data_IF_962712787775
#
_entry.id   IF_962712787775
#
_cell.length_a   1.000
_cell.length_b   1.000
_cell.length_c   1.000
_cell.angle_alpha   90.00
_cell.angle_beta   90.00
_cell.angle_gamma   90.00
#
_symmetry.space_group_name_H-M   'P 1'
#
loop_
_entity.id
_entity.type
_entity.pdbx_description
1 polymer ?
#
# COMPACT_ATOMS: atom_id res chain seq x y z
N UNK A 1 -1.88 -7.07 -6.76
CA UNK A 1 0.38 -6.90 -7.13
C UNK A 1 0.42 -7.16 -8.17
N UNK A 2 1.00 -6.26 -8.61
CA UNK A 2 1.25 -6.20 -10.08
C UNK A 2 2.40 -6.90 -10.95
N UNK A 3 3.77 -7.22 -9.97
CA UNK A 3 5.21 -7.77 -9.81
C UNK A 3 5.35 -7.96 -8.12
N UNK A 4 6.02 -9.32 -7.97
CA UNK A 4 6.61 -9.91 -7.26
C UNK A 4 7.88 -10.23 -7.28
N UNK A 5 8.94 -9.33 -7.04
CA UNK A 5 10.33 -9.61 -7.01
C UNK A 5 11.02 -10.32 -5.67
N UNK A 6 11.09 -11.67 -6.19
CA UNK A 6 12.30 -12.46 -5.61
C UNK A 6 13.39 -12.07 -4.95
N UNK A 7 13.77 -11.76 -3.85
CA UNK A 7 14.97 -11.68 -3.52
C UNK A 7 15.88 -12.77 -3.14
N UNK A 8 15.27 -13.35 -2.36
CA UNK A 8 15.46 -15.21 -1.98
C UNK A 8 14.23 -16.08 -2.16
N UNK A 9 14.72 -17.43 -1.76
CA UNK A 9 14.00 -18.52 -1.59
C UNK A 9 12.67 -18.05 -0.54
N UNK A 10 13.03 -17.42 0.32
CA UNK A 10 12.19 -17.00 0.97
C UNK A 10 11.72 -15.33 1.28
N UNK A 11 11.95 -15.08 0.95
CA UNK A 11 11.97 -13.07 0.83
C UNK A 11 11.41 -12.67 -0.59
N UNK A 12 10.58 -11.74 -0.78
CA UNK A 12 9.86 -11.52 -1.84
C UNK A 12 9.72 -9.70 -1.64
N UNK A 13 9.79 -8.58 -2.33
CA UNK A 13 9.72 -7.66 -2.59
C UNK A 13 8.41 -7.25 -3.45
N UNK A 14 7.56 -6.41 -3.22
CA UNK A 14 6.06 -6.37 -3.26
C UNK A 14 5.98 -4.66 -3.91
N UNK A 15 5.45 -4.97 -5.69
CA UNK A 15 5.36 -3.70 -6.07
C UNK A 15 4.27 -4.01 -7.21
N UNK A 16 3.46 -2.82 -6.70
CA UNK A 16 2.47 -1.86 -7.25
C UNK A 16 2.42 -1.17 -8.44
N UNK A 17 1.76 -1.18 -9.36
CA UNK A 17 2.12 -0.04 -10.45
C UNK A 17 0.85 1.25 -10.33
N UNK A 18 0.76 2.33 -9.89
CA UNK A 18 -0.49 2.95 -10.23
C UNK A 18 -0.34 4.16 -10.86
N UNK A 19 -1.46 4.79 -11.83
CA UNK A 19 -1.40 5.65 -12.55
C UNK A 19 -2.41 6.77 -12.11
N UNK A 20 -2.01 7.65 -10.96
CA UNK A 20 -2.13 8.36 -10.34
C UNK A 20 -2.08 9.95 -10.08
N UNK A 21 -2.50 10.81 -10.25
CA UNK A 21 -2.39 11.97 -9.44
C UNK A 21 -2.89 12.52 -8.06
N UNK A 22 -3.61 11.60 -8.00
CA UNK A 22 -4.10 11.93 -6.38
C UNK A 22 -3.02 11.36 -5.36
N UNK A 23 -2.07 10.35 -5.36
CA UNK A 23 -0.85 10.00 -4.21
C UNK A 23 -0.10 10.92 -3.84
N UNK A 24 0.57 11.27 -4.98
CA UNK A 24 1.45 12.49 -4.45
C UNK A 24 0.96 14.10 -4.96
N UNK A 25 1.36 14.86 -3.99
CA UNK A 25 0.65 16.02 -3.54
C UNK A 25 1.91 17.12 -5.03
N UNK A 26 1.44 18.36 -5.11
CA UNK A 26 1.99 19.43 -5.95
C UNK A 26 3.61 19.54 -5.53
N UNK A 27 3.69 19.43 -3.70
CA UNK A 27 4.86 19.45 -3.21
C UNK A 27 6.00 18.01 -3.28
N UNK A 28 5.17 16.96 -4.19
CA UNK A 28 6.29 15.84 -4.17
C UNK A 28 6.39 14.79 -3.16
N UNK A 29 4.97 15.35 -2.25
CA UNK A 29 4.86 14.53 -0.97
C UNK A 29 3.53 13.90 -1.30
N UNK A 30 3.55 12.12 -0.05
CA UNK A 30 2.34 11.61 -0.26
C UNK A 30 1.42 12.39 0.40
N UNK A 31 0.29 11.98 0.03
CA UNK A 31 -0.91 12.23 0.49
C UNK A 31 -1.89 11.70 0.92
N UNK A 32 -1.56 11.68 2.63
CA UNK A 32 -1.90 10.28 3.61
C UNK A 32 -3.09 10.96 4.37
N UNK A 33 -3.28 12.15 4.16
CA UNK A 33 -4.83 12.81 4.89
C UNK A 33 -5.47 13.53 4.20
N UNK A 34 -7.03 13.29 4.49
CA UNK A 34 -8.34 14.22 4.00
C UNK A 34 -9.16 15.05 5.12
N UNK A 35 -9.42 15.99 5.05
CA UNK A 35 -9.51 16.77 6.57
C UNK A 35 -11.11 16.36 6.46
N UNK A 36 -11.80 16.23 5.44
CA UNK A 36 -13.03 15.80 5.01
C UNK A 36 -13.76 14.44 5.17
N UNK A 37 -12.61 13.33 5.30
CA UNK A 37 -13.34 11.95 5.01
C UNK A 37 -12.46 11.09 5.68
N UNK A 38 -12.94 10.39 6.56
CA UNK A 38 -12.16 9.10 7.34
C UNK A 38 -12.90 8.20 6.86
N UNK A 39 -12.51 6.94 7.20
CA UNK A 39 -12.03 5.70 6.84
C UNK A 39 -13.30 4.83 7.68
N UNK A 40 -14.23 4.12 7.45
CA UNK A 40 -15.24 3.38 8.35
C UNK A 40 -14.68 2.29 9.54
N UNK A 41 -15.85 2.32 10.36
CA UNK A 41 -15.76 1.52 11.24
C UNK A 41 -14.16 1.65 12.53
N UNK A 42 -13.98 0.25 12.06
CA UNK A 42 -12.35 -0.07 13.17
C UNK A 42 -11.02 1.11 12.35
N UNK A 43 -11.30 1.67 11.10
CA UNK A 43 -10.21 2.17 10.05
C UNK A 43 -10.82 3.60 10.56
N UNK A 44 -11.36 4.21 11.94
CA UNK A 44 -11.72 5.19 11.57
C UNK A 44 -10.44 6.13 12.12
N UNK A 45 -9.49 5.94 12.46
CA UNK A 45 -8.19 6.49 12.48
C UNK A 45 -7.65 7.23 11.35
N UNK A 46 -7.76 6.31 10.24
CA UNK A 46 -6.95 6.87 9.46
C UNK A 46 -8.05 7.61 8.02
N UNK A 47 -7.06 8.60 7.49
CA UNK A 47 -7.88 9.13 6.25
C UNK A 47 -8.24 8.29 5.57
N UNK A 48 -9.28 8.80 4.70
CA UNK A 48 -10.17 7.76 3.17
C UNK A 48 -8.84 8.92 2.52
N UNK A 49 -7.81 8.29 1.78
CA UNK A 49 -7.21 8.64 0.75
C UNK A 49 -6.88 7.48 -0.01
N UNK A 50 -5.97 7.87 -1.37
CA UNK A 50 -6.04 6.90 -2.30
C UNK A 50 -4.93 5.67 -1.65
N UNK A 51 -4.03 7.01 -1.29
CA UNK A 51 -2.32 6.23 -0.54
C UNK A 51 -2.63 5.07 0.37
N UNK A 52 -3.50 5.34 1.20
CA UNK A 52 -4.34 4.67 2.55
C UNK A 52 -5.12 3.48 2.24
N UNK A 53 -6.02 3.55 1.02
CA UNK A 53 -6.22 2.46 0.33
C UNK A 53 -5.90 1.58 -0.03
N UNK A 54 -4.38 1.62 -1.03
CA UNK A 54 -3.24 1.05 -1.71
C UNK A 54 -2.26 0.54 -0.28
N UNK A 55 -2.30 1.16 0.39
CA UNK A 55 -1.66 0.42 1.43
C UNK A 55 -2.26 -0.97 2.56
N UNK A 56 -3.68 -0.87 2.65
CA UNK A 56 -4.20 -1.43 3.01
C UNK A 56 -3.89 -3.08 1.90
N UNK A 57 -4.04 -2.47 0.70
CA UNK A 57 -4.50 -3.60 -0.01
C UNK A 57 -3.78 -4.40 -0.21
N UNK A 58 -2.13 -3.59 -0.19
CA UNK A 58 -0.51 -4.55 0.13
C UNK A 58 -0.07 -5.05 0.99
N UNK A 59 -0.81 -4.63 2.24
CA UNK A 59 -0.90 -5.23 3.70
C UNK A 59 -1.49 -6.56 3.96
N UNK A 60 -2.92 -6.41 2.93
CA UNK A 60 -3.73 -7.85 2.96
C UNK A 60 -2.42 -8.49 1.94
N UNK A 61 -2.39 -8.67 0.62
CA UNK A 61 -0.91 -9.46 0.24
C UNK A 61 -0.24 -10.35 0.93
N UNK A 62 0.50 -8.77 1.96
CA UNK A 62 1.59 -9.56 2.48
C UNK A 62 1.53 -10.92 3.46
N UNK A 63 0.10 -10.20 3.94
CA UNK A 63 -0.42 -11.53 5.33
C UNK A 63 -0.98 -12.92 4.42
N UNK A 64 -1.36 -12.55 3.25
CA UNK A 64 -1.49 -14.15 1.92
C UNK A 64 -0.54 -14.82 2.00
N UNK A 65 0.42 -13.92 1.57
CA UNK A 65 1.64 -14.41 1.06
C UNK A 65 2.50 -15.22 2.46
N UNK A 66 2.53 -14.19 3.73
CA UNK A 66 3.14 -14.97 4.61
C UNK A 66 2.28 -15.96 5.17
N UNK A 67 1.39 -15.68 5.35
CA UNK A 67 0.68 -16.96 6.01
C UNK A 67 0.12 -18.21 5.32
N UNK A 68 0.08 -18.24 4.14
CA UNK A 68 -0.43 -19.28 3.44
C UNK A 68 0.73 -20.12 2.49
N UNK A 69 1.82 -19.16 2.17
CA UNK A 69 3.04 -19.80 1.46
C UNK A 69 4.20 -19.14 2.07
N UNK A 70 4.54 -19.24 3.37
CA UNK A 70 5.62 -19.31 4.45
C UNK A 70 6.35 -18.12 3.80
N UNK A 71 6.43 -17.08 2.82
CA UNK A 71 6.65 -16.43 2.50
C UNK A 71 7.54 -15.07 3.71
N UNK A 72 8.36 -14.01 3.49
CA UNK A 72 8.89 -13.33 4.13
C UNK A 72 8.52 -11.86 2.93
N UNK A 73 7.39 -10.91 3.50
CA UNK A 73 7.56 -9.65 2.30
C UNK A 73 8.82 -8.52 3.34
N UNK A 74 9.68 -8.35 2.43
CA UNK A 74 10.77 -7.75 2.95
C UNK A 74 10.51 -6.11 2.65
N UNK A 75 9.85 -5.55 1.35
CA UNK A 75 9.23 -4.53 1.59
C UNK A 75 7.79 -4.49 0.59
N UNK A 76 7.06 -3.34 0.56
CA UNK A 76 5.79 -3.10 -0.12
C UNK A 76 5.79 -1.61 -0.66
N UNK A 77 5.99 -1.53 -2.33
CA UNK A 77 6.23 -0.40 -2.88
C UNK A 77 4.88 -0.08 -3.82
N UNK A 78 4.65 1.30 -4.12
CA UNK A 78 3.55 1.44 -5.10
C UNK A 78 4.81 2.39 -6.14
N UNK A 79 4.41 2.30 -7.69
CA UNK A 79 5.27 2.84 -8.56
C UNK A 79 3.78 3.41 -9.33
N UNK A 80 4.22 5.07 -8.78
CA UNK A 80 3.57 5.97 -9.28
C UNK A 80 3.65 6.38 -10.87
N UNK A 81 2.98 6.31 -12.06
CA UNK A 81 3.48 6.78 -13.30
C UNK A 81 1.90 7.72 -13.24
N UNK A 82 1.98 9.15 -14.02
CA UNK A 82 0.98 9.50 -14.44
C UNK A 82 1.56 10.74 -15.02
N UNK A 83 0.92 10.92 -16.18
CA UNK A 83 1.34 12.05 -17.92
C UNK A 83 1.81 13.42 -17.15
N UNK A 84 1.41 13.97 -16.07
CA UNK A 84 1.45 14.89 -15.51
C UNK A 84 3.08 15.18 -14.23
N UNK A 85 3.46 14.07 -14.47
CA UNK A 85 4.78 14.09 -13.54
C UNK A 85 6.00 13.30 -14.22
N UNK A 86 6.92 14.35 -14.55
CA UNK A 86 8.03 14.68 -15.03
C UNK A 86 9.02 13.37 -15.29
N UNK A 87 8.62 12.04 -14.02
CA UNK A 87 9.23 11.26 -13.92
C UNK A 87 8.53 10.30 -13.19
N UNK A 88 8.79 9.06 -12.64
CA UNK A 88 8.08 8.03 -11.49
C UNK A 88 8.60 8.22 -10.30
N UNK A 89 7.77 7.65 -9.60
CA UNK A 89 7.74 7.88 -7.73
C UNK A 89 7.45 6.47 -7.55
N UNK A 90 8.37 6.10 -6.44
CA UNK A 90 8.54 4.87 -5.93
C UNK A 90 8.41 4.97 -4.52
N UNK A 91 7.17 5.00 -3.98
CA UNK A 91 6.57 5.09 -2.72
C UNK A 91 6.33 4.09 -1.67
N UNK A 92 7.38 3.73 -0.92
CA UNK A 92 7.14 2.73 0.10
C UNK A 92 5.53 2.67 1.19
N UNK A 93 5.28 1.34 1.06
CA UNK A 93 3.96 1.31 1.52
C UNK A 93 4.55 0.87 3.40
N UNK A 94 3.77 1.66 4.09
CA UNK A 94 3.63 1.34 5.51
C UNK A 94 3.20 -0.03 6.39
N UNK A 95 3.90 -0.83 7.12
CA UNK A 95 2.91 -2.17 7.40
C UNK A 95 1.78 -1.66 8.20
N UNK A 96 0.86 -2.15 8.42
CA UNK A 96 -0.43 -1.99 9.05
C UNK A 96 -0.99 -3.60 9.83
N UNK A 97 0.03 -3.80 10.83
CA UNK A 97 -0.83 -5.31 11.22
C UNK A 97 -2.03 -5.02 11.66
N UNK A 98 -2.27 -4.27 12.09
CA UNK A 98 -3.48 -4.13 13.59
C UNK A 98 -4.61 -3.82 12.46
N UNK A 99 -4.61 -3.35 11.48
CA UNK A 99 -5.63 -2.59 10.25
C UNK A 99 -5.66 -4.11 9.66
N UNK A 100 -5.05 -4.74 9.00
CA UNK A 100 -5.03 -5.54 8.29
C UNK A 100 -5.57 -6.57 9.04
N UNK A 101 -5.35 -7.00 10.25
CA UNK A 101 -6.13 -7.90 10.99
C UNK A 101 -7.34 -7.60 11.15
N UNK A 102 -7.38 -6.68 11.93
CA UNK A 102 -9.18 -5.90 11.58
C UNK A 102 -9.85 -6.55 10.62
N UNK A 103 -9.42 -6.25 9.13
CA UNK A 103 -10.07 -6.66 7.95
C UNK A 103 -10.20 -7.75 7.30
N UNK A 104 -9.18 -8.59 7.80
CA UNK A 104 -9.30 -10.15 7.59
C UNK A 104 -10.31 -11.06 8.79
N UNK A 105 -10.16 -10.21 9.66
CA UNK A 105 -11.46 -10.65 10.83
C UNK A 105 -12.80 -10.57 10.54
N UNK A 106 -13.18 -9.42 9.83
CA UNK A 106 -14.48 -9.30 9.52
C UNK A 106 -14.69 -9.64 7.79
N UNK A 107 -14.02 -10.10 7.40
CA UNK A 107 -14.41 -10.73 5.98
C UNK A 107 -15.00 -11.97 6.44
#
# INVERSE_FOLDING_TARGET
IDMVYKKSNSEVFLFDWKRSKKIINSNGEVEKDNPFENCLNGLGHMSSTDYNKYCLQQNIYKYILEKNYGLIVSSMNLLILHPYYNTYHIVKVEDLPLETEYLINTL
#
